data_IF_114382525678
#
_entry.id   IF_114382525678
#
_cell.length_a   1.000
_cell.length_b   1.000
_cell.length_c   1.000
_cell.angle_alpha   90.00
_cell.angle_beta   90.00
_cell.angle_gamma   90.00
#
_symmetry.space_group_name_H-M   'P 1'
#
loop_
_entity.id
_entity.type
_entity.pdbx_description
1 polymer ?
#
# COMPACT_ATOMS: atom_id res chain seq x y z
N UNK A 1 10.09 43.96 59.64
CA UNK A 1 9.98 43.92 58.72
C UNK A 1 8.97 43.81 57.73
N UNK A 2 9.17 44.35 56.84
CA UNK A 2 7.73 44.77 56.22
C UNK A 2 7.08 43.90 55.14
N UNK A 3 5.70 43.70 55.28
CA UNK A 3 4.72 43.09 54.85
C UNK A 3 4.53 43.18 53.96
N UNK A 4 5.12 44.76 53.07
CA UNK A 4 4.93 45.09 52.03
C UNK A 4 5.72 44.37 50.55
N UNK A 5 6.45 43.34 50.85
CA UNK A 5 7.09 42.93 49.80
C UNK A 5 6.81 41.37 49.53
N UNK A 6 5.40 41.00 50.02
CA UNK A 6 5.33 39.61 49.79
C UNK A 6 3.85 39.77 48.94
N UNK A 7 2.94 41.33 48.97
CA UNK A 7 2.05 41.36 47.89
C UNK A 7 2.19 42.01 46.81
N UNK A 8 3.52 42.13 46.02
CA UNK A 8 4.44 42.83 45.18
C UNK A 8 4.72 41.40 44.28
N UNK A 9 4.60 40.33 44.70
CA UNK A 9 5.29 39.06 44.51
C UNK A 9 4.01 37.84 43.89
N UNK A 10 2.73 38.32 44.70
CA UNK A 10 1.80 37.80 43.97
C UNK A 10 0.78 38.19 42.69
N UNK A 11 1.50 39.68 42.44
CA UNK A 11 0.66 39.99 41.40
C UNK A 11 0.92 40.18 40.06
N UNK A 12 2.31 39.18 40.11
CA UNK A 12 3.44 39.00 39.08
C UNK A 12 2.91 37.51 38.17
N UNK A 13 2.22 36.57 38.68
CA UNK A 13 2.08 35.46 38.29
C UNK A 13 0.43 35.08 37.68
N UNK A 14 -0.54 36.40 37.41
CA UNK A 14 -1.84 36.28 37.18
C UNK A 14 -2.17 37.36 35.75
N UNK A 15 -0.70 37.24 35.19
CA UNK A 15 -1.08 37.98 33.65
C UNK A 15 -0.56 37.11 32.60
N UNK A 16 -0.14 35.86 32.91
CA UNK A 16 0.58 34.79 31.80
C UNK A 16 -0.62 33.70 31.18
N UNK A 17 -1.97 33.90 30.94
CA UNK A 17 -3.09 33.51 30.81
C UNK A 17 -3.48 34.89 29.34
N UNK A 18 -2.48 35.20 28.32
CA UNK A 18 -2.69 35.65 26.67
C UNK A 18 -2.88 34.14 26.65
N UNK A 19 -4.13 34.02 26.25
CA UNK A 19 -4.72 32.85 25.27
C UNK A 19 -4.16 33.61 23.54
N UNK A 20 -3.41 32.70 22.73
CA UNK A 20 -3.22 33.04 21.85
C UNK A 20 -4.79 33.11 20.89
N UNK A 21 -4.76 34.39 20.96
CA UNK A 21 -5.75 34.25 19.46
C UNK A 21 -5.40 33.36 18.77
N UNK A 22 -5.68 32.21 17.97
CA UNK A 22 -5.29 32.04 16.81
C UNK A 22 -5.97 32.79 15.94
N UNK A 23 -4.93 33.57 14.96
CA UNK A 23 -6.11 34.62 13.88
C UNK A 23 -6.62 33.03 13.28
N UNK A 24 -7.88 33.54 13.27
CA UNK A 24 -8.56 33.18 11.82
C UNK A 24 -7.64 32.90 10.51
N UNK A 25 -7.08 31.69 10.19
CA UNK A 25 -6.58 31.63 9.20
C UNK A 25 -7.37 32.51 8.26
N UNK A 26 -6.50 33.16 7.71
CA UNK A 26 -6.29 33.73 6.17
C UNK A 26 -6.64 32.97 5.20
N UNK A 27 -7.87 33.22 4.74
CA UNK A 27 -9.06 32.49 3.64
C UNK A 27 -8.32 32.71 2.70
N UNK A 28 -7.01 32.49 2.31
CA UNK A 28 -6.49 31.96 1.39
C UNK A 28 -7.13 31.93 0.13
N UNK A 29 -6.53 32.80 -1.08
CA UNK A 29 -7.82 32.77 -2.15
C UNK A 29 -7.98 31.44 -2.65
N UNK A 30 -9.11 31.29 -2.91
CA UNK A 30 -9.48 29.62 -3.42
C UNK A 30 -8.32 29.30 -4.37
N UNK A 31 -8.00 27.87 -3.96
CA UNK A 31 -6.71 27.72 -4.97
C UNK A 31 -7.42 27.06 -6.21
N UNK A 32 -7.13 28.19 -7.41
CA UNK A 32 -7.49 27.70 -8.42
C UNK A 32 -6.95 26.88 -9.08
N UNK A 33 -7.00 25.61 -9.10
CA UNK A 33 -6.48 24.64 -9.93
C UNK A 33 -6.24 24.99 -11.31
N UNK A 34 -4.92 24.97 -11.93
CA UNK A 34 -4.45 25.22 -13.42
C UNK A 34 -5.41 24.38 -14.09
N UNK A 35 -5.90 25.10 -15.17
CA UNK A 35 -7.09 24.53 -16.69
C UNK A 35 -6.54 23.33 -16.92
N UNK A 36 -7.45 22.19 -16.76
CA UNK A 36 -7.03 21.35 -17.96
C UNK A 36 -6.62 21.52 -19.16
N UNK A 37 -5.24 20.74 -19.49
CA UNK A 37 -4.51 20.85 -20.79
C UNK A 37 -4.40 19.58 -21.32
N UNK A 38 -5.28 19.60 -22.40
CA UNK A 38 -5.75 18.01 -22.91
C UNK A 38 -4.57 17.39 -23.84
N UNK A 39 -3.65 18.48 -23.91
CA UNK A 39 -2.24 18.32 -24.46
C UNK A 39 -0.72 17.88 -23.78
N UNK A 40 -1.55 17.78 -22.47
CA UNK A 40 -0.38 17.42 -21.48
C UNK A 40 -0.20 16.08 -21.77
N UNK A 41 1.15 16.15 -21.72
CA UNK A 41 2.15 14.58 -22.40
C UNK A 41 2.92 14.45 -21.60
N UNK A 42 3.18 12.97 -21.19
CA UNK A 42 3.77 12.22 -20.35
C UNK A 42 5.11 11.65 -21.31
N UNK A 43 6.12 11.08 -20.58
CA UNK A 43 7.56 10.46 -20.71
C UNK A 43 6.91 8.70 -21.08
N UNK A 44 7.93 8.17 -22.41
CA UNK A 44 7.27 6.99 -23.07
C UNK A 44 7.90 5.88 -21.65
N UNK A 45 7.57 5.14 -21.61
CA UNK A 45 8.12 4.09 -20.27
C UNK A 45 9.30 3.38 -20.81
N UNK A 46 10.07 3.28 -19.94
CA UNK A 46 11.59 2.61 -20.47
C UNK A 46 11.45 1.17 -20.10
N UNK A 47 12.10 0.01 -21.22
CA UNK A 47 11.61 -1.05 -20.74
C UNK A 47 12.84 -1.90 -19.87
N UNK A 48 11.75 -2.46 -18.81
CA UNK A 48 11.80 -3.56 -17.54
C UNK A 48 11.83 -5.26 -17.78
N UNK A 49 11.93 -5.47 -18.59
CA UNK A 49 11.59 -6.88 -18.81
C UNK A 49 11.82 -6.76 -20.33
N UNK A 50 12.32 -8.81 -20.62
CA UNK A 50 12.74 -9.07 -22.03
C UNK A 50 11.49 -9.18 -23.17
N UNK A 51 11.96 -8.25 -24.70
CA UNK A 51 10.52 -8.55 -25.38
C UNK A 51 10.37 -9.75 -26.08
N UNK A 52 9.09 -9.83 -25.60
CA UNK A 52 8.27 -11.45 -26.14
C UNK A 52 7.76 -11.01 -27.50
N UNK A 53 8.16 -12.16 -28.48
CA UNK A 53 7.24 -11.87 -30.17
C UNK A 53 6.23 -13.26 -30.30
N UNK A 54 5.44 -12.89 -31.30
CA UNK A 54 4.24 -13.99 -31.50
C UNK A 54 4.22 -13.60 -33.12
N UNK A 55 4.04 -14.66 -33.64
CA UNK A 55 3.27 -14.46 -35.55
C UNK A 55 1.88 -14.75 -35.06
N UNK A 56 0.92 -13.93 -35.42
CA UNK A 56 -0.47 -13.79 -35.74
C UNK A 56 -1.07 -14.42 -36.88
N UNK A 57 -1.63 -15.35 -37.14
CA UNK A 57 -2.39 -15.31 -38.55
C UNK A 57 -3.90 -15.11 -38.43
N UNK A 58 -4.66 -15.03 -39.49
CA UNK A 58 -6.13 -14.46 -40.01
C UNK A 58 -7.22 -15.46 -38.93
N UNK A 59 -6.21 -16.60 -38.40
CA UNK A 59 -7.35 -17.62 -37.20
C UNK A 59 -7.05 -16.65 -35.97
N UNK A 60 -6.63 -15.94 -35.96
CA UNK A 60 -6.64 -15.23 -34.22
C UNK A 60 -5.55 -16.08 -33.68
N UNK A 61 -5.74 -15.88 -32.59
CA UNK A 61 -5.28 -16.41 -31.13
C UNK A 61 -5.44 -15.41 -29.91
N UNK A 62 -4.71 -16.42 -28.77
CA UNK A 62 -4.45 -15.77 -27.51
C UNK A 62 -3.27 -16.04 -27.15
N UNK A 63 -2.62 -14.50 -26.70
CA UNK A 63 -1.32 -14.71 -26.43
C UNK A 63 -1.07 -14.43 -24.80
N UNK A 64 0.19 -14.42 -24.20
CA UNK A 64 0.21 -14.07 -22.96
C UNK A 64 1.87 -13.74 -22.63
N UNK A 65 1.76 -12.37 -21.71
CA UNK A 65 3.05 -11.96 -21.10
C UNK A 65 3.93 -13.22 -20.37
N UNK A 66 5.10 -12.99 -20.68
CA UNK A 66 5.98 -14.27 -19.84
C UNK A 66 5.47 -13.92 -18.16
N UNK A 67 5.26 -13.21 -17.43
CA UNK A 67 4.82 -12.65 -16.12
C UNK A 67 3.20 -13.27 -15.67
N UNK A 68 2.58 -13.28 -16.70
CA UNK A 68 1.35 -13.68 -16.72
C UNK A 68 0.30 -12.69 -16.30
N UNK A 69 0.92 -11.03 -16.32
CA UNK A 69 0.29 -9.84 -15.56
C UNK A 69 -0.97 -9.58 -17.27
N UNK A 70 -0.59 -9.80 -18.50
CA UNK A 70 -1.17 -9.82 -19.67
C UNK A 70 -1.80 -10.90 -20.34
N UNK A 71 -2.91 -10.78 -20.59
CA UNK A 71 -3.81 -11.69 -21.94
C UNK A 71 -3.87 -11.11 -23.09
N UNK A 72 -3.49 -11.25 -24.15
CA UNK A 72 -4.05 -10.64 -25.31
C UNK A 72 -5.40 -11.80 -25.97
N UNK A 73 -6.38 -11.12 -26.61
CA UNK A 73 -7.56 -11.83 -27.27
C UNK A 73 -7.79 -11.21 -28.97
N UNK A 74 -7.06 -11.76 -29.76
CA UNK A 74 -7.06 -11.50 -30.95
C UNK A 74 -8.00 -12.61 -32.21
N UNK A 75 -8.91 -12.36 -32.25
CA UNK A 75 -10.00 -12.40 -32.95
C UNK A 75 -9.92 -13.25 -34.16
N UNK A 76 -10.66 -14.26 -35.00
CA UNK A 76 -10.66 -14.48 -35.88
C UNK A 76 -10.67 -13.23 -37.17
N UNK A 77 -10.25 -13.28 -38.18
CA UNK A 77 -10.38 -12.27 -38.93
C UNK A 77 -9.84 -10.69 -38.45
N UNK A 78 -9.00 -10.39 -37.30
CA UNK A 78 -8.39 -9.25 -36.90
C UNK A 78 -7.28 -8.73 -37.72
N UNK A 79 -6.44 -10.08 -38.24
CA UNK A 79 -5.19 -9.55 -39.19
C UNK A 79 -5.89 -10.19 -40.62
N UNK A 80 -5.12 -9.69 -41.71
CA UNK A 80 -5.50 -10.54 -42.41
C UNK A 80 -4.08 -11.31 -43.19
N UNK A 81 -2.88 -10.72 -42.92
CA UNK A 81 -1.76 -11.59 -42.91
C UNK A 81 -1.03 -12.35 -41.47
N UNK A 82 -0.23 -13.01 -41.96
CA UNK A 82 0.87 -13.25 -40.88
C UNK A 82 1.50 -12.00 -40.19
N UNK A 83 1.57 -11.88 -38.81
CA UNK A 83 1.58 -10.33 -38.28
C UNK A 83 2.66 -10.31 -37.19
N UNK A 84 3.62 -10.18 -37.15
CA UNK A 84 4.48 -10.76 -35.60
C UNK A 84 3.81 -9.10 -34.62
N UNK A 85 3.77 -10.10 -33.52
CA UNK A 85 3.08 -9.37 -32.77
C UNK A 85 4.30 -9.36 -31.33
N UNK A 86 4.78 -7.95 -30.64
CA UNK A 86 5.64 -7.70 -29.42
C UNK A 86 4.66 -7.52 -28.40
N UNK A 87 5.42 -7.98 -27.22
CA UNK A 87 4.96 -7.72 -25.91
C UNK A 87 5.98 -7.05 -24.83
N UNK A 88 6.16 -6.32 -24.27
CA UNK A 88 7.18 -6.30 -23.66
C UNK A 88 6.96 -4.83 -22.06
N UNK A 89 7.12 -5.96 -20.77
CA UNK A 89 6.84 -4.56 -19.54
C UNK A 89 7.71 -3.48 -19.61
N UNK A 90 7.38 -2.08 -19.52
CA UNK A 90 7.63 -1.02 -19.05
C UNK A 90 7.46 -0.40 -17.87
N UNK A 91 8.31 0.61 -17.42
CA UNK A 91 7.94 1.62 -16.84
C UNK A 91 6.49 2.28 -16.74
N UNK A 92 5.33 2.52 -15.99
CA UNK A 92 4.75 3.27 -15.97
C UNK A 92 4.71 4.30 -15.60
N UNK A 93 3.95 5.38 -16.70
CA UNK A 93 4.49 7.02 -16.45
C UNK A 93 3.20 7.53 -16.79
N UNK A 94 2.09 6.78 -16.57
CA UNK A 94 1.01 7.17 -16.67
C UNK A 94 0.36 7.53 -15.18
N UNK A 95 0.19 9.23 -14.85
CA UNK A 95 -0.11 9.60 -13.03
C UNK A 95 -0.99 8.69 -12.64
N UNK A 96 -1.90 8.72 -13.23
CA UNK A 96 -3.32 7.41 -12.36
C UNK A 96 -3.07 6.03 -12.43
N UNK A 97 -1.85 5.34 -13.15
CA UNK A 97 -1.34 4.09 -13.25
C UNK A 97 -1.53 3.33 -11.91
N UNK A 98 -1.35 2.43 -12.41
CA UNK A 98 -0.94 0.85 -10.95
C UNK A 98 -0.34 -0.16 -11.40
N UNK A 99 1.08 -0.16 -10.89
CA UNK A 99 2.22 -1.22 -10.95
C UNK A 99 2.68 -1.10 -12.21
N UNK A 100 3.10 -2.17 -12.89
CA UNK A 100 3.94 -1.84 -14.04
C UNK A 100 3.23 -1.76 -15.58
N UNK A 101 3.36 -1.09 -16.57
CA UNK A 101 3.31 -0.44 -17.74
C UNK A 101 3.61 -2.01 -18.56
N UNK A 102 3.02 -2.26 -19.90
CA UNK A 102 3.04 -2.96 -21.14
C UNK A 102 3.03 -2.50 -22.44
N UNK A 103 4.28 -2.76 -22.69
CA UNK A 103 4.74 -1.93 -24.50
C UNK A 103 3.71 -3.34 -25.55
N UNK A 104 2.77 -2.91 -26.28
CA UNK A 104 2.07 -3.77 -27.08
C UNK A 104 2.81 -3.22 -28.97
N UNK A 105 3.63 -4.09 -29.27
CA UNK A 105 4.06 -3.45 -30.79
C UNK A 105 3.18 -4.41 -32.28
N UNK A 106 3.01 -4.29 -32.91
CA UNK A 106 3.61 -2.91 -33.54
C UNK A 106 2.30 -2.00 -33.05
N UNK A 107 2.73 -0.43 -33.38
CA UNK A 107 2.04 0.67 -32.49
C UNK A 107 0.95 1.07 -34.06
N UNK A 108 1.98 1.02 -34.91
CA UNK A 108 1.07 1.68 -36.10
C UNK A 108 -0.09 0.45 -36.74
N UNK A 109 -0.22 -0.54 -36.09
CA UNK A 109 -1.32 -2.11 -36.42
C UNK A 109 -2.41 -0.93 -35.92
N UNK A 110 -3.30 -1.33 -37.39
CA UNK A 110 -4.78 -1.07 -37.07
C UNK A 110 -5.82 -2.57 -37.14
N UNK A 111 -6.41 -2.86 -36.09
CA UNK A 111 -7.09 -4.48 -36.27
C UNK A 111 -8.10 -4.07 -37.03
N UNK A 112 -8.56 -4.88 -38.07
CA UNK A 112 -9.88 -5.05 -38.43
C UNK A 112 -11.10 -5.52 -37.79
N UNK A 113 -10.91 -5.67 -36.66
CA UNK A 113 -11.75 -6.23 -35.60
C UNK A 113 -11.27 -6.08 -34.00
N UNK A 114 -12.15 -5.48 -32.87
CA UNK A 114 -11.44 -5.29 -32.37
C UNK A 114 -10.58 -6.60 -31.18
N UNK A 115 -9.49 -6.29 -30.80
CA UNK A 115 -8.84 -7.43 -30.03
C UNK A 115 -9.10 -7.07 -28.23
N UNK A 116 -9.31 -8.04 -27.58
CA UNK A 116 -9.29 -7.44 -26.02
C UNK A 116 -7.75 -7.73 -25.55
N UNK A 117 -7.96 -6.44 -24.59
CA UNK A 117 -6.24 -6.39 -23.26
C UNK A 117 -7.12 -7.01 -22.03
N UNK A 118 -6.62 -7.27 -21.40
CA UNK A 118 -7.16 -8.09 -20.25
C UNK A 118 -5.58 -8.30 -19.31
N UNK A 119 -5.70 -7.70 -18.24
CA UNK A 119 -5.10 -7.26 -17.16
C UNK A 119 -5.06 -7.92 -15.89
N UNK A 120 -4.73 -8.65 -15.46
CA UNK A 120 -4.30 -9.17 -14.04
C UNK A 120 -4.15 -8.34 -12.49
N UNK A 121 -4.90 -7.57 -11.79
CA UNK A 121 -4.46 -6.98 -11.10
C UNK A 121 -4.03 -7.44 -9.32
N UNK A 122 -3.80 -8.89 -9.78
CA UNK A 122 -3.89 -9.56 -8.26
C UNK A 122 -2.46 -9.21 -7.06
N UNK A 123 -1.84 -9.15 -7.78
CA UNK A 123 -0.09 -8.77 -7.23
C UNK A 123 -0.39 -7.13 -6.48
N UNK A 124 -1.42 -6.34 -7.59
CA UNK A 124 -1.61 -5.17 -6.67
C UNK A 124 -2.93 -4.91 -6.00
N UNK A 125 -3.56 -5.87 -5.38
CA UNK A 125 -4.09 -5.90 -4.62
C UNK A 125 -4.60 -4.90 -3.62
N UNK A 126 -3.69 -4.90 -3.07
CA UNK A 126 -3.33 -4.02 -1.65
C UNK A 126 -3.31 -2.73 -2.08
N UNK A 127 -2.71 -2.19 -3.16
CA UNK A 127 -2.69 -0.59 -3.77
C UNK A 127 -4.50 -0.27 -4.34
N UNK A 128 -5.04 -1.26 -4.19
CA UNK A 128 -6.30 -0.99 -5.02
C UNK A 128 -7.29 -0.50 -3.75
N UNK A 129 -7.81 0.77 -3.74
CA UNK A 129 -8.66 1.16 -2.60
C UNK A 129 -10.34 0.83 -3.37
N UNK A 130 -10.62 0.75 -4.51
CA UNK A 130 -12.09 0.34 -5.12
C UNK A 130 -11.51 -0.36 -6.31
N UNK A 131 -12.10 -1.11 -6.31
CA UNK A 131 -11.89 -2.34 -8.30
C UNK A 131 -13.01 -1.72 -8.82
N UNK A 132 -13.83 -1.53 -9.17
CA UNK A 132 -14.66 -1.25 -9.87
C UNK A 132 -14.00 0.15 -10.36
N UNK A 133 -13.18 1.01 -9.47
CA UNK A 133 -12.97 2.54 -10.57
C UNK A 133 -11.73 1.85 -11.27
N UNK A 134 -11.27 0.62 -11.23
CA UNK A 134 -9.97 0.07 -12.61
C UNK A 134 -10.68 0.26 -13.64
N UNK A 135 -9.81 0.80 -14.53
CA UNK A 135 -9.72 1.00 -16.24
C UNK A 135 -8.31 0.35 -16.56
N UNK A 136 -8.54 0.05 -18.06
CA UNK A 136 -6.72 0.24 -18.78
C UNK A 136 -6.76 2.04 -19.48
N UNK A 137 -5.48 2.25 -19.49
CA UNK A 137 -5.28 3.62 -19.96
C UNK A 137 -4.12 3.21 -21.07
N UNK A 138 -4.37 3.62 -21.74
CA UNK A 138 -3.25 3.40 -22.87
C UNK A 138 -2.18 5.04 -23.12
N UNK A 139 -1.15 5.72 -23.91
CA UNK A 139 -0.72 6.15 -23.76
C UNK A 139 -0.59 6.64 -25.52
N UNK A 140 -1.11 7.64 -26.06
CA UNK A 140 -0.98 8.07 -27.74
C UNK A 140 0.43 8.17 -27.98
N UNK A 141 0.57 8.55 -29.69
CA UNK A 141 1.81 8.52 -30.06
C UNK A 141 1.97 10.19 -29.77
N UNK A 142 1.05 11.15 -29.35
CA UNK A 142 1.47 12.49 -28.78
C UNK A 142 2.13 12.59 -27.39
N UNK A 143 2.23 10.90 -26.40
CA UNK A 143 2.66 10.83 -25.00
C UNK A 143 1.33 10.72 -24.19
N UNK A 144 0.14 11.58 -24.54
CA UNK A 144 -0.74 11.54 -23.73
C UNK A 144 -1.23 10.29 -23.11
N UNK A 145 -1.83 10.04 -22.41
CA UNK A 145 -2.38 9.17 -21.50
C UNK A 145 -4.04 9.43 -21.85
N UNK A 146 -4.82 8.14 -21.89
CA UNK A 146 -6.11 8.08 -22.51
C UNK A 146 -6.48 6.91 -21.37
N UNK A 147 -7.69 7.27 -20.92
CA UNK A 147 -8.58 6.28 -19.99
C UNK A 147 -9.67 5.72 -20.46
N UNK A 148 -9.60 4.00 -21.20
CA UNK A 148 -10.64 3.93 -21.79
C UNK A 148 -12.03 3.84 -20.57
N UNK A 149 -12.77 4.21 -20.86
CA UNK A 149 -13.96 4.39 -20.22
C UNK A 149 -14.66 2.95 -20.48
N UNK A 150 -15.20 2.24 -21.43
CA UNK A 150 -15.88 1.06 -21.36
C UNK A 150 -14.68 -0.17 -20.66
N UNK A 151 -15.07 -0.73 -20.16
CA UNK A 151 -14.07 -1.68 -19.63
C UNK A 151 -15.19 -2.85 -18.95
N UNK A 152 -14.40 -4.14 -18.73
CA UNK A 152 -15.19 -5.13 -17.63
C UNK A 152 -14.10 -5.71 -16.47
N UNK A 153 -14.69 -4.98 -15.41
CA UNK A 153 -14.06 -5.66 -13.86
C UNK A 153 -14.35 -7.00 -13.67
N UNK A 154 -13.45 -8.27 -13.27
CA UNK A 154 -13.81 -9.53 -13.03
C UNK A 154 -13.04 -9.24 -11.59
N UNK A 155 -13.90 -9.00 -10.50
CA UNK A 155 -13.23 -8.99 -8.97
C UNK A 155 -12.83 -10.68 -8.59
N UNK A 156 -13.29 -11.56 -8.93
CA UNK A 156 -13.57 -12.86 -8.46
C UNK A 156 -12.39 -13.48 -9.03
N UNK A 157 -11.86 -13.33 -10.69
CA UNK A 157 -10.35 -13.62 -11.30
C UNK A 157 -9.27 -12.13 -11.26
N UNK A 158 -9.97 -10.84 -10.51
CA UNK A 158 -8.72 -9.97 -10.18
C UNK A 158 -8.67 -9.48 -11.74
N UNK A 159 -9.09 -9.48 -12.65
CA UNK A 159 -9.01 -8.87 -14.39
C UNK A 159 -9.87 -7.66 -14.28
N UNK A 160 -9.36 -6.88 -15.28
CA UNK A 160 -9.04 -5.90 -15.76
C UNK A 160 -9.40 -6.13 -17.74
N UNK A 161 -10.45 -5.98 -17.90
CA UNK A 161 -10.71 -5.95 -19.91
C UNK A 161 -11.17 -4.37 -20.84
N UNK A 162 -10.29 -4.19 -21.76
CA UNK A 162 -11.23 -3.29 -22.63
C UNK A 162 -10.81 -4.09 -24.28
N UNK A 163 -11.82 -3.39 -24.83
CA UNK A 163 -11.56 -3.98 -26.28
C UNK A 163 -10.78 -2.51 -26.96
N UNK A 164 -9.97 -2.67 -28.04
CA UNK A 164 -8.89 -1.82 -28.84
C UNK A 164 -8.64 -2.41 -30.21
N UNK A 165 -8.35 -1.43 -31.17
CA UNK A 165 -8.13 -1.87 -32.48
C UNK A 165 -6.79 -1.31 -32.68
N UNK A 166 -5.77 -0.75 -31.68
CA UNK A 166 -4.86 -0.42 -31.64
C UNK A 166 -3.91 -1.40 -31.03
N UNK A 167 -2.71 -0.68 -31.05
CA UNK A 167 -1.65 -0.93 -30.19
C UNK A 167 -0.86 -0.13 -29.63
N UNK A 168 0.04 0.02 -28.46
CA UNK A 168 0.69 1.30 -27.69
C UNK A 168 1.39 0.68 -26.37
N UNK A 169 1.34 1.98 -25.31
CA UNK A 169 1.86 1.21 -24.41
C UNK A 169 0.47 1.51 -23.29
N UNK A 170 0.11 0.22 -22.48
CA UNK A 170 -1.01 -0.17 -21.84
C UNK A 170 -1.01 -0.30 -20.55
N UNK A 171 -1.89 0.30 -19.24
CA UNK A 171 -1.24 0.19 -17.84
C UNK A 171 -2.84 -0.24 -17.24
N UNK A 172 -3.02 -0.83 -16.17
CA UNK A 172 -3.77 -0.80 -15.39
C UNK A 172 -4.00 0.91 -14.43
N UNK A 173 -4.74 1.59 -14.77
CA UNK A 173 -5.31 2.59 -14.22
C UNK A 173 -6.82 2.85 -13.26
N UNK A 174 -6.93 4.40 -12.73
CA UNK A 174 -8.15 4.62 -11.98
C UNK A 174 -8.15 6.10 -12.17
N UNK A 175 -9.81 6.30 -12.52
CA UNK A 175 -10.07 7.70 -12.54
C UNK A 175 -9.78 8.34 -11.06
N UNK A 176 -10.16 7.95 -10.20
CA UNK A 176 -9.89 8.60 -8.92
C UNK A 176 -9.56 7.20 -7.63
N UNK A 177 -8.85 7.82 -6.72
CA UNK A 177 -8.16 7.38 -5.95
C UNK A 177 -8.22 7.49 -4.34
N UNK A 178 -8.08 6.74 -3.63
CA UNK A 178 -7.73 7.18 -1.95
C UNK A 178 -6.38 7.18 -1.67
N UNK A 179 -5.97 8.29 -1.32
CA UNK A 179 -4.43 8.89 -0.72
C UNK A 179 -3.84 8.83 0.69
N UNK A 180 -3.17 8.47 1.22
CA UNK A 180 -2.90 7.04 0.95
C UNK A 180 -3.38 6.15 1.15
N UNK A 181 -3.11 4.81 -0.24
CA UNK A 181 -3.98 3.64 0.48
C UNK A 181 -3.50 2.47 1.27
N UNK A 182 -2.38 2.86 1.29
CA UNK A 182 -1.38 1.88 2.72
C UNK A 182 -1.39 3.02 3.49
N UNK A 183 -1.44 2.55 4.85
CA UNK A 183 -0.81 3.29 6.13
C UNK A 183 -0.20 2.78 7.49
N UNK A 184 0.81 3.41 7.95
CA UNK A 184 1.05 2.66 9.23
C UNK A 184 1.43 3.48 10.10
N UNK A 185 0.51 3.55 11.49
CA UNK A 185 0.42 4.66 12.40
C UNK A 185 0.81 4.08 13.94
N UNK A 186 1.40 4.36 14.75
CA UNK A 186 1.34 4.24 16.43
C UNK A 186 0.99 5.26 17.02
N UNK A 187 0.53 5.61 18.15
CA UNK A 187 -0.03 6.31 19.40
C UNK A 187 0.02 7.43 18.82
N UNK A 188 -1.26 8.43 19.01
CA UNK A 188 -1.43 9.67 18.46
C UNK A 188 -1.02 10.15 17.65
N UNK A 189 -0.32 9.57 16.11
CA UNK A 189 -0.17 9.88 15.45
C UNK A 189 -1.70 10.42 14.26
N UNK A 190 -1.29 11.08 13.55
CA UNK A 190 -2.08 11.66 12.66
C UNK A 190 -2.04 11.65 11.00
N UNK A 191 -3.03 10.90 9.91
CA UNK A 191 -2.98 10.93 8.96
C UNK A 191 -3.93 11.67 8.13
N UNK A 192 -3.74 12.18 6.92
CA UNK A 192 -4.80 12.75 6.29
C UNK A 192 -4.87 11.98 4.66
N UNK A 193 -6.18 11.39 4.56
CA UNK A 193 -6.35 10.57 3.77
C UNK A 193 -6.87 11.32 2.65
N UNK A 194 -7.00 11.27 1.49
CA UNK A 194 -7.38 12.23 0.06
C UNK A 194 -7.84 11.36 -1.06
N UNK A 195 -9.17 11.74 -1.85
CA UNK A 195 -9.64 11.60 -2.93
C UNK A 195 -8.98 12.30 -3.75
N UNK A 196 -8.11 11.52 -4.81
CA UNK A 196 -7.23 12.08 -5.85
C UNK A 196 -8.10 11.72 -6.96
N UNK A 197 -8.33 12.55 -8.12
CA UNK A 197 -8.68 12.10 -9.87
C UNK A 197 -7.77 12.39 -10.59
N UNK A 198 -7.94 11.88 -11.52
CA UNK A 198 -6.61 11.69 -12.88
C UNK A 198 -7.58 12.43 -14.45
N UNK A 199 -8.40 12.12 -13.94
CA UNK A 199 -9.45 12.73 -15.04
C UNK A 199 -10.39 14.31 -15.10
N UNK A 200 -10.72 14.44 -15.88
CA UNK A 200 -11.51 16.01 -15.95
C UNK A 200 -13.15 15.15 -15.69
N UNK A 201 -13.63 15.74 -14.49
CA UNK A 201 -15.02 15.35 -13.96
C UNK A 201 -15.92 16.80 -14.20
N UNK A 202 -17.16 16.54 -14.06
CA UNK A 202 -17.98 17.75 -14.59
C UNK A 202 -18.81 17.81 -13.92
N UNK A 203 -19.65 16.66 -13.20
CA UNK A 203 -20.76 16.44 -12.86
C UNK A 203 -20.62 15.00 -11.68
N UNK A 204 -21.34 15.33 -10.88
CA UNK A 204 -21.44 14.00 -9.47
C UNK A 204 -21.60 13.49 -10.50
N UNK A 205 -23.18 13.06 -11.54
CA UNK A 205 -23.24 11.89 -12.29
C UNK A 205 -22.08 11.35 -12.98
N UNK A 206 -21.22 12.29 -13.70
CA UNK A 206 -19.99 11.80 -14.36
C UNK A 206 -19.05 10.77 -13.42
N UNK A 207 -18.94 11.78 -12.20
CA UNK A 207 -18.13 11.00 -10.99
C UNK A 207 -18.53 9.61 -10.59
N UNK A 208 -20.21 9.53 -10.61
CA UNK A 208 -20.84 8.56 -9.96
C UNK A 208 -20.50 7.00 -11.10
N UNK A 209 -20.85 7.79 -12.47
CA UNK A 209 -20.27 6.71 -13.43
C UNK A 209 -18.79 5.60 -13.57
N UNK A 210 -18.14 6.53 -13.29
CA UNK A 210 -16.53 6.33 -13.37
C UNK A 210 -16.31 5.58 -11.96
N UNK A 211 -16.75 5.65 -10.95
CA UNK A 211 -16.71 4.62 -9.49
C UNK A 211 -17.53 3.56 -9.55
N UNK A 212 -18.83 3.77 -10.32
CA UNK A 212 -19.72 2.42 -10.59
C UNK A 212 -19.16 1.31 -10.85
N UNK A 213 -19.95 -0.06 -10.88
CA UNK A 213 -19.21 -1.32 -11.56
C UNK A 213 -20.18 -0.77 -13.05
N UNK A 214 -19.37 -1.57 -13.77
CA UNK A 214 -19.17 -1.48 -15.18
C UNK A 214 -20.53 -2.35 -15.95
N UNK A 215 -20.78 -2.60 -16.52
CA UNK A 215 -22.40 -3.09 -17.11
C UNK A 215 -21.96 -4.16 -17.76
N UNK A 216 -21.13 -5.30 -17.31
CA UNK A 216 -21.19 -6.81 -17.27
C UNK A 216 -22.15 -7.26 -18.44
N UNK A 217 -23.03 -6.90 -18.48
CA UNK A 217 -24.58 -7.24 -19.85
C UNK A 217 -23.87 -6.79 -20.99
N UNK A 218 -22.93 -5.76 -21.28
CA UNK A 218 -22.94 -4.73 -22.28
C UNK A 218 -21.65 -5.95 -23.46
N UNK A 219 -21.81 -5.94 -24.83
CA UNK A 219 -20.80 -5.95 -25.31
C UNK A 219 -19.38 -5.17 -24.98
N UNK A 220 -18.57 -6.08 -25.11
CA UNK A 220 -16.87 -5.13 -25.22
C UNK A 220 -16.46 -4.48 -26.31
N UNK A 221 -16.96 -3.35 -26.72
CA UNK A 221 -16.85 -2.65 -27.99
C UNK A 221 -15.63 -1.44 -27.68
N UNK A 222 -14.58 -0.81 -28.83
CA UNK A 222 -14.09 0.19 -28.70
C UNK A 222 -14.37 1.27 -27.45
N UNK A 223 -13.70 1.53 -26.43
CA UNK A 223 -13.99 2.50 -25.30
C UNK A 223 -13.36 3.92 -26.35
N UNK A 224 -15.12 4.73 -25.28
CA UNK A 224 -14.50 6.23 -25.66
C UNK A 224 -13.40 6.71 -24.61
N UNK A 225 -12.65 7.48 -24.53
CA UNK A 225 -11.54 8.00 -23.57
C UNK A 225 -11.85 9.13 -23.08
N UNK A 226 -11.00 8.98 -22.08
CA UNK A 226 -10.97 10.59 -21.38
C UNK A 226 -9.05 10.54 -21.30
N UNK A 227 -8.89 11.73 -21.35
CA UNK A 227 -7.79 12.24 -20.76
C UNK A 227 -6.91 11.83 -19.53
N UNK A 228 -5.80 11.38 -19.56
CA UNK A 228 -5.29 11.74 -18.10
C UNK A 228 -4.32 12.59 -17.65
N UNK A 229 -4.51 13.09 -16.21
CA UNK A 229 -3.70 14.37 -15.97
C UNK A 229 -2.59 13.92 -14.90
N UNK A 230 -2.34 14.79 -14.21
CA UNK A 230 -1.31 15.03 -12.88
C UNK A 230 -2.57 14.93 -11.84
N UNK A 231 -2.28 14.49 -10.67
CA UNK A 231 -3.64 13.90 -9.84
C UNK A 231 -3.94 15.70 -8.86
N UNK A 232 -5.12 15.58 -9.20
CA UNK A 232 -6.01 16.24 -8.57
C UNK A 232 -6.48 16.02 -7.06
N UNK A 233 -7.00 16.84 -6.37
CA UNK A 233 -7.96 16.36 -4.85
C UNK A 233 -9.31 16.45 -6.01
N UNK A 234 -10.11 16.25 -5.22
CA UNK A 234 -11.57 15.57 -5.87
C UNK A 234 -12.28 16.93 -5.41
N UNK A 235 -13.25 17.65 -6.15
CA UNK A 235 -13.93 18.91 -5.75
C UNK A 235 -15.07 18.77 -5.06
N UNK A 236 -14.63 19.59 -3.71
CA UNK A 236 -15.33 19.79 -2.40
C UNK A 236 -16.96 19.32 -2.33
N UNK A 237 -17.32 19.62 -3.46
CA UNK A 237 -18.84 19.97 -3.88
C UNK A 237 -18.86 18.36 -3.87
N UNK A 238 -18.08 17.15 -4.60
CA UNK A 238 -18.72 16.42 -4.64
C UNK A 238 -18.26 15.59 -2.72
N UNK A 239 -17.20 16.02 -2.18
CA UNK A 239 -17.00 15.55 -0.94
C UNK A 239 -17.74 15.69 -0.13
N UNK A 240 -18.48 16.21 -0.10
CA UNK A 240 -19.56 16.80 1.03
C UNK A 240 -20.30 15.59 1.25
N UNK A 241 -20.75 14.76 0.10
CA UNK A 241 -20.97 13.48 0.33
C UNK A 241 -20.58 12.23 0.57
N UNK A 242 -18.92 13.01 0.94
CA UNK A 242 -18.22 11.16 0.95
C UNK A 242 -18.71 11.09 3.06
N UNK A 243 -19.23 10.16 3.17
CA UNK A 243 -19.18 9.79 4.68
C UNK A 243 -17.50 8.99 4.81
N UNK A 244 -17.35 8.98 5.83
CA UNK A 244 -15.70 8.84 6.36
C UNK A 244 -15.87 7.64 7.52
N UNK A 245 -15.21 6.49 7.50
CA UNK A 245 -15.49 5.63 8.52
C UNK A 245 -13.82 5.12 8.86
N UNK A 246 -14.08 4.64 10.27
CA UNK A 246 -13.13 3.51 10.34
C UNK A 246 -13.57 1.99 10.94
N UNK A 247 -13.43 1.13 10.33
CA UNK A 247 -14.34 -0.02 10.04
C UNK A 247 -16.09 -0.06 10.24
N UNK A 248 -16.72 1.10 9.82
CA UNK A 248 -18.26 2.20 10.23
C UNK A 248 -18.20 2.32 10.75
N UNK A 249 -17.05 2.74 11.66
CA UNK A 249 -17.42 3.97 12.63
C UNK A 249 -16.79 5.14 12.72
N UNK A 250 -17.08 6.46 13.05
CA UNK A 250 -16.31 7.79 12.84
C UNK A 250 -15.20 7.74 14.18
N UNK A 251 -15.93 7.46 15.75
CA UNK A 251 -14.99 7.58 16.86
C UNK A 251 -14.54 6.23 17.37
N UNK A 252 -13.54 5.58 18.51
CA UNK A 252 -13.72 4.41 18.64
C UNK A 252 -12.38 4.26 19.49
N UNK A 253 -12.26 4.21 20.76
CA UNK A 253 -11.32 5.03 21.56
C UNK A 253 -10.04 3.56 21.34
N UNK A 254 -10.06 2.46 20.82
CA UNK A 254 -9.21 0.83 20.62
C UNK A 254 -8.81 1.74 19.38
N UNK A 255 -9.15 2.00 18.25
CA UNK A 255 -9.09 2.05 16.68
C UNK A 255 -8.74 3.65 16.64
N UNK A 256 -8.72 4.54 17.06
CA UNK A 256 -9.19 5.78 16.76
C UNK A 256 -10.23 7.17 16.63
N UNK A 257 -9.86 7.72 15.73
CA UNK A 257 -11.17 8.37 15.45
C UNK A 257 -10.80 9.13 13.81
N UNK A 258 -11.42 9.36 12.70
CA UNK A 258 -11.44 10.05 12.00
C UNK A 258 -12.33 11.20 11.94
N UNK A 259 -12.02 12.36 11.36
CA UNK A 259 -12.89 13.80 10.87
C UNK A 259 -12.49 14.34 9.73
N UNK A 260 -13.73 14.19 8.84
CA UNK A 260 -13.63 15.00 7.40
C UNK A 260 -13.24 16.19 7.42
N UNK A 261 -12.32 16.95 6.33
CA UNK A 261 -12.26 18.03 6.80
C UNK A 261 -12.52 18.95 5.53
N UNK A 262 -13.28 20.42 6.48
CA UNK A 262 -14.32 21.01 6.19
C UNK A 262 -14.02 21.36 4.69
N UNK A 263 -14.80 21.75 3.72
CA UNK A 263 -14.69 21.74 1.83
C UNK A 263 -13.90 20.94 1.26
N UNK A 264 -13.46 20.23 1.95
CA UNK A 264 -12.32 19.14 0.72
C UNK A 264 -12.40 17.62 0.64
N UNK A 265 -12.20 16.75 -0.13
CA UNK A 265 -12.14 15.70 -0.22
C UNK A 265 -11.04 14.85 0.61
N UNK A 266 -11.00 15.30 1.77
CA UNK A 266 -9.99 14.26 2.80
C UNK A 266 -10.85 14.22 4.06
N UNK A 267 -9.98 13.24 4.85
CA UNK A 267 -10.17 12.95 6.38
C UNK A 267 -8.93 13.10 7.19
N UNK A 268 -8.84 13.48 8.03
CA UNK A 268 -7.75 13.27 8.98
C UNK A 268 -8.36 12.32 9.99
N UNK A 269 -7.52 11.43 10.07
CA UNK A 269 -7.47 10.07 11.06
C UNK A 269 -6.40 10.05 11.92
N UNK A 270 -6.91 9.86 13.07
CA UNK A 270 -6.01 10.10 14.53
C UNK A 270 -6.00 8.69 15.10
N UNK A 271 -4.74 8.27 15.36
CA UNK A 271 -4.52 6.90 15.96
C UNK A 271 -4.78 7.12 17.52
N UNK A 272 -5.19 5.58 18.07
CA UNK A 272 -5.43 6.09 19.52
C UNK A 272 -4.64 6.38 20.36
N UNK A 273 -4.72 6.53 21.73
CA UNK A 273 -3.57 7.08 22.38
C UNK A 273 -2.80 5.95 23.03
N UNK A 274 -3.56 4.83 23.28
CA UNK A 274 -2.54 3.14 23.65
C UNK A 274 -3.27 2.44 22.55
N UNK A 275 -1.88 1.07 22.11
CA UNK A 275 -2.18 0.34 20.86
C UNK A 275 -1.65 -0.98 21.71
N UNK A 276 -2.24 -1.47 22.06
CA UNK A 276 -2.07 -3.01 22.80
C UNK A 276 -1.18 -4.31 22.41
N UNK A 277 -1.75 -3.89 21.19
CA UNK A 277 -0.96 -5.06 20.01
C UNK A 277 -1.73 -4.40 18.42
N UNK A 278 -0.50 -4.75 17.40
CA UNK A 278 -1.12 -4.74 16.09
C UNK A 278 -2.67 -4.74 15.73
N UNK A 279 -2.87 -3.42 15.46
CA UNK A 279 -4.45 -3.73 14.89
C UNK A 279 -4.60 -3.14 13.12
N UNK A 280 -4.88 -4.37 12.16
CA UNK A 280 -5.19 -3.46 11.04
C UNK A 280 -6.56 -3.19 11.25
N UNK A 281 -7.26 -2.22 10.19
CA UNK A 281 -8.28 -1.65 10.04
C UNK A 281 -8.26 -1.08 8.75
N UNK A 282 -9.67 -0.48 8.48
CA UNK A 282 -10.25 0.17 6.99
C UNK A 282 -10.48 1.78 7.36
N UNK A 283 -9.93 2.77 6.65
CA UNK A 283 -10.01 3.74 6.39
C UNK A 283 -10.86 3.71 5.37
N UNK A 284 -12.15 4.35 5.41
CA UNK A 284 -13.05 4.39 4.02
C UNK A 284 -13.99 5.79 3.81
N UNK A 285 -13.96 5.72 2.63
CA UNK A 285 -14.99 7.28 2.26
C UNK A 285 -16.16 6.33 1.12
N UNK A 286 -16.92 6.35 1.75
CA UNK A 286 -18.69 5.86 1.23
C UNK A 286 -19.30 7.05 0.22
N UNK A 287 -19.76 6.40 -0.59
CA UNK A 287 -20.61 7.46 -1.69
C UNK A 287 -22.06 7.02 -1.97
N UNK A 288 -23.28 7.39 -1.72
CA UNK A 288 -24.52 7.08 -2.59
C UNK A 288 -24.18 7.49 -3.80
N UNK A 289 -24.40 6.41 -4.37
CA UNK A 289 -24.84 6.68 -6.55
C UNK A 289 -26.08 6.28 -6.78
N UNK A 290 -26.53 6.32 -7.47
CA UNK A 290 -27.90 5.66 -8.36
C UNK A 290 -27.42 4.69 -8.20
N UNK A 291 -26.62 3.50 -8.49
CA UNK A 291 -26.23 2.42 -8.81
C UNK A 291 -25.87 1.68 -7.81
N UNK A 292 -26.03 2.73 -5.85
CA UNK A 292 -25.34 1.83 -4.80
C UNK A 292 -24.39 2.62 -3.87
N UNK A 293 -24.49 1.58 -3.07
CA UNK A 293 -22.93 2.42 -2.06
C UNK A 293 -22.12 2.18 -2.72
N UNK A 294 -20.55 3.10 -3.34
CA UNK A 294 -19.55 2.72 -3.25
C UNK A 294 -18.86 3.19 -1.96
N UNK A 295 -18.01 2.62 -1.97
CA UNK A 295 -16.74 2.75 -0.52
C UNK A 295 -15.18 2.69 -1.13
N UNK A 296 -14.49 3.54 -1.38
CA UNK A 296 -13.22 3.75 -1.07
C UNK A 296 -12.23 3.16 0.00
N UNK A 297 -11.43 2.08 -0.11
CA UNK A 297 -10.62 1.70 1.54
C UNK A 297 -9.53 2.25 1.22
N UNK A 298 -8.51 2.26 2.53
CA UNK A 298 -7.18 2.78 2.80
C UNK A 298 -7.03 1.49 3.81
N UNK A 299 -5.71 0.67 3.75
CA UNK A 299 -5.60 -0.25 4.47
C UNK A 299 -4.71 0.48 5.89
N UNK A 300 -4.88 0.09 6.95
CA UNK A 300 -4.55 0.52 7.78
C UNK A 300 -3.61 0.24 8.94
N UNK A 301 -2.16 -0.13 9.04
CA UNK A 301 -1.99 -1.14 10.60
C UNK A 301 -1.27 0.04 11.47
N UNK A 302 -1.51 0.06 12.12
CA UNK A 302 -1.81 0.53 13.74
C UNK A 302 -0.56 -0.39 14.79
N UNK A 303 0.39 0.54 15.36
CA UNK A 303 1.50 -0.69 16.02
C UNK A 303 1.66 0.20 17.21
N UNK A 304 1.83 -0.62 18.62
CA UNK A 304 2.39 -0.04 19.85
C UNK A 304 3.79 0.52 19.17
N UNK A 305 4.05 1.91 19.93
CA UNK A 305 5.14 2.53 19.65
C UNK A 305 6.12 2.18 20.92
N UNK A 306 7.56 2.14 20.18
CA UNK A 306 8.42 1.70 20.49
C UNK A 306 8.43 0.42 21.26
N UNK A 307 7.93 -0.70 20.86
CA UNK A 307 7.68 -1.82 21.88
C UNK A 307 7.75 -2.91 20.24
N UNK A 308 7.91 -3.60 20.76
CA UNK A 308 8.09 -5.32 20.04
C UNK A 308 6.81 -6.28 20.39
N UNK A 309 5.87 -6.72 19.53
CA UNK A 309 4.98 -7.84 20.22
C UNK A 309 4.88 -8.79 18.89
N UNK A 310 4.63 -10.09 19.51
CA UNK A 310 4.62 -11.15 19.33
C UNK A 310 3.61 -12.12 20.08
N UNK A 311 3.50 -13.21 18.86
CA UNK A 311 2.21 -14.25 19.55
C UNK A 311 3.04 -15.44 18.94
N UNK A 312 2.98 -16.48 19.57
CA UNK A 312 3.50 -18.21 19.21
C UNK A 312 2.20 -18.90 18.92
N UNK A 313 2.15 -19.65 18.09
CA UNK A 313 0.65 -20.79 17.86
C UNK A 313 -0.26 -19.68 17.24
N UNK A 314 -0.47 -18.47 16.90
CA UNK A 314 -2.15 -18.32 16.96
C UNK A 314 -2.50 -17.44 17.95
N UNK A 315 -1.93 -17.95 19.14
CA UNK A 315 -2.32 -17.57 20.39
C UNK A 315 -1.94 -16.10 20.78
N UNK A 316 -2.40 -15.59 21.78
CA UNK A 316 -2.94 -13.82 22.42
C UNK A 316 -1.25 -13.50 22.33
N UNK A 317 -1.62 -11.96 21.58
CA UNK A 317 -0.19 -10.83 21.62
C UNK A 317 0.61 -11.00 22.69
N UNK A 318 1.63 -10.85 22.86
CA UNK A 318 2.48 -10.69 24.28
C UNK A 318 3.31 -9.18 23.63
N UNK A 319 3.82 -8.38 24.88
CA UNK A 319 4.93 -7.66 24.48
C UNK A 319 6.20 -7.91 24.89
N UNK A 320 7.12 -7.53 24.51
CA UNK A 320 8.46 -7.29 25.19
C UNK A 320 8.86 -5.57 25.52
N UNK A 321 8.93 -5.11 27.03
CA UNK A 321 9.11 -3.45 26.72
C UNK A 321 10.49 -3.47 26.62
N UNK A 322 11.26 -4.09 27.23
CA UNK A 322 12.81 -3.36 26.89
C UNK A 322 13.56 -4.35 26.32
N UNK A 323 12.96 -3.70 24.84
CA UNK A 323 13.74 -3.66 23.67
C UNK A 323 14.26 -2.90 23.04
N UNK A 324 15.90 -2.82 22.28
CA UNK A 324 16.37 -1.74 21.53
C UNK A 324 16.62 -2.47 19.55
N UNK A 325 17.04 -1.00 19.06
CA UNK A 325 17.35 -1.55 18.02
C UNK A 325 18.61 -0.71 17.45
N UNK A 326 19.72 -1.13 17.25
CA UNK A 326 20.78 -0.68 16.24
C UNK A 326 21.60 -1.27 15.67
N UNK A 327 22.93 -0.88 15.32
CA UNK A 327 23.85 -1.47 14.24
C UNK A 327 24.99 -2.28 15.35
N UNK A 328 25.50 -3.02 15.05
CA UNK A 328 26.43 -3.82 15.78
C UNK A 328 27.16 -4.97 14.45
N UNK A 329 28.59 -4.08 14.13
CA UNK A 329 29.11 -4.74 13.63
C UNK A 329 28.88 -4.06 11.89
N UNK A 330 28.07 -3.31 11.72
CA UNK A 330 27.52 -3.43 10.25
C UNK A 330 26.16 -3.96 10.21
N UNK A 331 25.61 -4.62 10.95
CA UNK A 331 24.59 -5.70 10.66
C UNK A 331 23.31 -4.81 11.97
N UNK A 332 21.71 -4.99 11.29
CA UNK A 332 20.84 -4.63 12.82
C UNK A 332 20.90 -5.66 13.47
N UNK A 333 20.70 -5.17 14.73
CA UNK A 333 20.22 -6.01 16.03
C UNK A 333 19.11 -5.27 16.64
N UNK A 334 18.09 -6.33 16.77
CA UNK A 334 17.13 -6.13 17.90
C UNK A 334 17.29 -7.11 18.47
N UNK A 335 17.32 -6.62 20.11
CA UNK A 335 17.79 -7.25 21.17
C UNK A 335 16.81 -6.84 22.56
N UNK A 336 16.03 -7.16 23.30
CA UNK A 336 16.28 -7.00 24.34
C UNK A 336 15.68 -8.52 25.49
N UNK A 337 15.36 -8.17 26.63
CA UNK A 337 14.91 -9.35 27.53
C UNK A 337 14.09 -8.33 28.43
N UNK A 338 12.74 -9.10 28.67
CA UNK A 338 11.20 -8.31 29.68
C UNK A 338 11.87 -9.07 30.89
N UNK A 339 12.25 -8.91 31.81
CA UNK A 339 12.04 -9.76 33.12
C UNK A 339 11.39 -10.22 34.02
N UNK A 340 10.03 -9.07 33.15
CA UNK A 340 8.92 -10.01 33.85
C UNK A 340 7.94 -10.87 33.75
N UNK A 341 7.90 -10.81 32.14
CA UNK A 341 7.59 -11.88 31.56
C UNK A 341 8.91 -13.14 31.62
N UNK A 342 10.03 -12.91 31.52
CA UNK A 342 11.56 -13.69 31.51
C UNK A 342 11.59 -14.69 29.80
N UNK A 343 11.02 -13.38 28.91
CA UNK A 343 11.25 -13.44 27.82
C UNK A 343 12.16 -12.64 27.37
N UNK A 344 13.44 -13.57 26.44
CA UNK A 344 14.38 -12.58 25.63
C UNK A 344 14.10 -12.52 24.15
N UNK A 345 14.62 -11.58 23.27
CA UNK A 345 14.35 -11.64 22.32
C UNK A 345 15.89 -10.96 21.19
N UNK A 346 15.98 -11.97 20.11
CA UNK A 346 17.18 -11.41 18.95
C UNK A 346 16.98 -11.93 17.84
N UNK A 347 17.31 -10.99 17.04
CA UNK A 347 16.97 -11.33 15.29
C UNK A 347 18.00 -9.64 14.82
N UNK A 348 18.53 -10.23 13.96
CA UNK A 348 19.89 -9.56 13.21
C UNK A 348 19.50 -9.73 11.69
N UNK A 349 19.53 -8.65 10.82
CA UNK A 349 19.75 -8.62 9.36
C UNK A 349 20.54 -7.49 9.04
N UNK A 350 20.67 -7.60 7.47
CA UNK A 350 21.19 -6.58 7.18
C UNK A 350 20.70 -6.05 5.53
N UNK A 351 20.35 -4.60 5.54
CA UNK A 351 19.93 -3.74 4.76
C UNK A 351 18.83 -2.72 4.85
N UNK A 352 17.96 -2.34 4.00
CA UNK A 352 16.99 -1.21 4.36
C UNK A 352 15.62 -1.74 4.53
N UNK A 353 14.85 -1.03 3.86
CA UNK A 353 13.60 -1.07 3.81
C UNK A 353 13.21 -2.46 2.94
N UNK A 354 12.62 -3.62 2.92
CA UNK A 354 12.47 -4.46 2.26
C UNK A 354 12.04 -5.72 2.74
N UNK A 355 11.70 -7.18 1.85
CA UNK A 355 11.45 -8.14 2.56
C UNK A 355 12.85 -8.74 2.87
N UNK A 356 12.87 -10.12 3.78
CA UNK A 356 14.04 -10.86 4.32
C UNK A 356 13.79 -12.15 4.09
N UNK A 357 14.50 -12.92 3.37
CA UNK A 357 13.88 -14.48 3.97
C UNK A 357 14.95 -15.15 4.99
N UNK A 358 14.16 -16.07 5.58
CA UNK A 358 14.80 -16.54 6.97
C UNK A 358 16.32 -17.50 6.50
N UNK A 359 17.42 -17.45 7.18
CA UNK A 359 18.75 -18.65 6.13
C UNK A 359 19.82 -18.39 7.27
N UNK A 360 20.39 -19.29 7.37
CA UNK A 360 21.32 -20.06 8.31
C UNK A 360 22.87 -18.85 8.13
N UNK A 361 22.88 -18.66 9.48
CA UNK A 361 23.74 -17.11 9.91
C UNK A 361 25.45 -17.69 8.63
N UNK A 362 25.61 -18.63 8.23
CA UNK A 362 26.78 -18.48 7.60
C UNK A 362 26.61 -18.11 5.81
N UNK A 363 25.71 -18.23 5.47
CA UNK A 363 24.85 -17.59 4.19
C UNK A 363 24.40 -16.23 4.07
N UNK A 364 23.45 -15.41 5.10
CA UNK A 364 23.19 -14.33 4.86
C UNK A 364 22.75 -14.30 6.18
N UNK A 365 23.04 -12.61 7.31
CA UNK A 365 22.83 -12.64 8.59
C UNK A 365 21.19 -12.51 9.40
N UNK A 366 20.13 -12.80 8.32
CA UNK A 366 18.87 -12.25 8.70
C UNK A 366 18.19 -13.99 10.06
N UNK A 367 18.51 -13.77 11.31
CA UNK A 367 17.96 -14.91 12.10
C UNK A 367 17.41 -14.35 12.90
N UNK A 368 16.36 -15.21 13.62
CA UNK A 368 15.57 -15.39 14.64
C UNK A 368 16.12 -16.46 15.75
N UNK A 369 15.66 -15.59 17.21
CA UNK A 369 15.61 -16.23 18.37
C UNK A 369 14.73 -15.35 18.97
N UNK A 370 13.82 -16.39 20.26
CA UNK A 370 13.11 -15.94 21.44
C UNK A 370 13.32 -16.86 22.55
N UNK A 371 13.73 -16.63 23.32
CA UNK A 371 13.75 -17.70 24.22
C UNK A 371 12.74 -17.53 25.80
N UNK A 372 12.08 -18.03 25.96
CA UNK A 372 10.58 -18.21 27.05
C UNK A 372 11.84 -19.20 27.76
N UNK A 373 12.39 -17.71 29.08
CA UNK A 373 12.91 -18.65 29.65
C UNK A 373 11.94 -19.13 30.98
N UNK A 374 10.89 -18.59 31.19
CA UNK A 374 9.82 -19.19 32.36
C UNK A 374 9.72 -20.46 31.67
N UNK A 375 9.04 -21.14 30.64
CA UNK A 375 8.90 -22.08 30.12
C UNK A 375 10.03 -22.76 29.73
N UNK A 376 10.89 -22.41 29.50
CA UNK A 376 12.75 -23.31 29.34
C UNK A 376 12.32 -23.47 27.79
N UNK A 377 11.82 -22.66 26.88
CA UNK A 377 11.60 -22.77 25.25
C UNK A 377 12.68 -21.98 24.83
N UNK A 378 12.93 -22.24 23.71
CA UNK A 378 13.96 -21.43 22.17
C UNK A 378 13.14 -21.74 21.40
N UNK A 379 12.77 -20.59 20.56
CA UNK A 379 12.48 -20.33 19.54
C UNK A 379 13.25 -20.20 18.04
N UNK A 380 13.44 -20.62 17.03
CA UNK A 380 14.36 -20.41 16.25
C UNK A 380 13.91 -20.30 14.95
N UNK A 381 14.98 -19.40 13.59
CA UNK A 381 14.41 -19.08 12.97
C UNK A 381 15.40 -20.03 11.60
N UNK A 382 15.03 -21.50 12.60
CA UNK A 382 15.63 -23.12 11.53
C UNK A 382 15.63 -24.25 12.55
N UNK A 383 15.33 -25.26 11.94
CA UNK A 383 14.78 -26.40 12.40
C UNK A 383 15.58 -27.76 11.85
N UNK A 384 15.31 -28.97 12.63
CA UNK A 384 16.23 -30.36 11.90
C UNK A 384 14.84 -31.43 12.37
N UNK A 385 15.16 -32.67 11.16
CA UNK A 385 14.32 -33.54 11.16
C UNK A 385 15.11 -34.28 10.51
N UNK A 386 14.42 -35.50 10.37
CA UNK A 386 15.46 -36.82 10.18
C UNK A 386 15.77 -36.70 8.96
N UNK A 387 15.51 -35.41 7.90
CA UNK A 387 16.13 -35.28 6.40
C UNK A 387 17.38 -34.08 6.68
N UNK A 388 17.54 -33.74 7.83
CA UNK A 388 18.88 -32.46 8.10
C UNK A 388 17.89 -31.38 8.63
N UNK A 389 18.84 -29.81 8.37
CA UNK A 389 18.43 -28.98 8.75
C UNK A 389 18.29 -28.12 7.54
N UNK A 390 16.66 -27.03 8.09
CA UNK A 390 16.00 -26.44 7.34
C UNK A 390 15.89 -25.05 8.01
N UNK A 391 15.95 -24.44 6.96
CA UNK A 391 15.25 -22.88 7.74
C UNK A 391 13.98 -22.82 7.46
N UNK A 392 13.55 -22.40 8.24
CA UNK A 392 12.11 -21.43 8.45
C UNK A 392 11.87 -21.12 7.11
N UNK A 393 10.69 -20.87 6.70
CA UNK A 393 10.03 -20.34 6.28
C UNK A 393 9.19 -19.36 6.89
N UNK A 394 8.41 -18.06 6.03
CA UNK A 394 7.77 -16.45 6.51
C UNK A 394 9.00 -15.75 5.74
N UNK A 395 8.50 -14.37 6.76
CA UNK A 395 9.88 -13.41 5.90
C UNK A 395 10.02 -12.83 7.48
N UNK A 396 11.47 -11.91 7.46
CA UNK A 396 11.49 -10.54 8.01
C UNK A 396 10.69 -9.13 7.18
N UNK A 397 9.82 -8.84 7.05
CA UNK A 397 9.69 -7.23 6.50
C UNK A 397 10.22 -5.97 7.06
N UNK A 398 10.56 -5.76 7.07
CA UNK A 398 11.29 -3.70 7.40
C UNK A 398 10.52 -2.75 6.79
N UNK A 399 9.43 -2.41 7.28
CA UNK A 399 8.80 -1.10 6.87
C UNK A 399 9.51 0.38 6.37
N UNK A 400 10.13 0.46 7.70
CA UNK A 400 11.22 1.75 7.54
C UNK A 400 12.46 1.37 8.65
N UNK A 401 13.70 2.05 7.92
CA UNK A 401 14.93 2.93 8.59
C UNK A 401 14.93 3.91 8.92
N UNK A 402 14.78 4.58 9.81
CA UNK A 402 15.05 5.81 10.40
C UNK A 402 16.65 6.00 10.41
N UNK A 403 16.94 7.16 10.46
CA UNK A 403 18.40 7.26 11.21
C UNK A 403 18.50 7.28 12.71
N UNK A 404 19.42 7.24 13.81
CA UNK A 404 19.92 7.28 14.75
C UNK A 404 18.86 8.40 15.64
N UNK A 405 18.04 7.86 16.43
CA UNK A 405 17.38 8.79 16.97
C UNK A 405 15.53 8.55 16.60
N UNK A 406 16.12 8.02 15.19
CA UNK A 406 14.54 7.75 14.08
C UNK A 406 13.92 6.27 14.41
N UNK A 407 12.48 6.26 14.27
CA UNK A 407 11.82 4.77 14.14
C UNK A 407 12.41 3.93 12.95
N UNK A 408 12.62 2.59 13.48
CA UNK A 408 12.36 1.22 12.51
C UNK A 408 11.22 0.74 13.49
N UNK A 409 10.81 0.13 11.87
CA UNK A 409 9.40 -0.81 11.88
C UNK A 409 9.58 -1.66 10.62
N UNK A 410 8.86 -2.69 11.27
CA UNK A 410 8.78 -3.94 10.45
C UNK A 410 7.59 -5.00 11.32
N UNK A 411 7.34 -5.86 10.49
CA UNK A 411 6.65 -7.53 10.87
C UNK A 411 7.82 -8.77 10.79
N UNK A 412 7.53 -9.73 10.90
CA UNK A 412 8.03 -10.75 11.42
C UNK A 412 7.00 -12.13 11.01
N UNK A 413 7.22 -12.77 10.74
CA UNK A 413 6.56 -14.24 10.82
C UNK A 413 7.65 -15.29 10.26
N UNK A 414 7.47 -16.70 11.34
CA UNK A 414 8.46 -17.54 11.35
C UNK A 414 7.88 -18.74 11.00
N UNK A 415 7.78 -19.76 10.00
CA UNK A 415 7.14 -20.99 10.49
C UNK A 415 7.60 -22.14 9.49
N UNK A 416 8.05 -23.00 10.09
CA UNK A 416 8.00 -22.96 11.21
C UNK A 416 8.96 -22.81 11.98
N UNK A 417 8.57 -22.26 13.41
CA UNK A 417 9.93 -22.17 13.96
C UNK A 417 10.68 -23.59 14.50
N UNK A 418 11.96 -23.49 14.83
CA UNK A 418 12.66 -24.30 15.53
C UNK A 418 12.36 -24.19 16.75
N UNK A 419 11.78 -25.46 17.17
CA UNK A 419 11.36 -25.67 19.03
C UNK A 419 12.73 -26.40 19.68
N UNK A 420 13.66 -26.12 20.60
CA UNK A 420 14.33 -26.90 21.16
C UNK A 420 14.58 -26.28 23.14
N UNK A 421 14.63 -26.81 23.97
CA UNK A 421 14.22 -26.17 25.44
C UNK A 421 15.77 -25.48 25.31
N UNK A 422 16.01 -24.55 26.14
CA UNK A 422 17.20 -23.75 26.43
C UNK A 422 18.35 -24.74 26.85
N UNK A 423 19.25 -24.57 25.87
CA UNK A 423 21.00 -25.41 25.72
C UNK A 423 20.91 -26.65 25.07
N UNK A 424 20.07 -26.95 24.71
CA UNK A 424 19.50 -28.04 23.38
C UNK A 424 20.09 -27.26 22.45
N UNK A 425 21.02 -28.64 21.72
CA UNK A 425 21.48 -28.63 20.75
C UNK A 425 20.54 -28.48 19.41
N UNK A 426 19.68 -29.22 19.63
CA UNK A 426 18.04 -29.69 18.69
C UNK A 426 17.16 -29.19 18.59
N UNK A 427 16.84 -28.18 17.39
CA UNK A 427 15.77 -27.73 17.65
C UNK A 427 14.42 -28.55 16.39
N UNK A 428 13.53 -28.93 17.19
CA UNK A 428 12.36 -29.64 16.25
C UNK A 428 11.08 -28.61 15.67
N UNK A 429 10.77 -29.01 15.10
CA UNK A 429 9.50 -28.43 13.81
C UNK A 429 8.64 -27.76 15.55
N UNK A 430 8.69 -26.69 15.44
CA UNK A 430 7.79 -25.63 16.57
C UNK A 430 7.05 -25.29 15.32
N UNK A 431 6.05 -24.22 16.63
CA UNK A 431 4.83 -23.16 15.93
C UNK A 431 5.35 -22.23 15.13
N UNK A 432 4.27 -21.22 14.37
CA UNK A 432 3.98 -20.02 14.42
C UNK A 432 4.83 -19.16 15.20
N UNK A 433 5.51 -18.19 15.13
CA UNK A 433 5.76 -16.85 15.42
C UNK A 433 5.88 -15.78 15.16
N UNK A 434 4.73 -15.06 14.88
CA UNK A 434 4.26 -13.48 14.47
C UNK A 434 4.38 -12.59 15.42
N UNK A 435 4.98 -11.47 14.69
CA UNK A 435 5.47 -10.40 15.31
C UNK A 435 5.51 -9.20 14.42
N UNK A 436 5.52 -7.61 15.03
CA UNK A 436 5.33 -6.28 14.95
C UNK A 436 6.65 -5.37 15.85
N UNK A 437 7.29 -4.93 15.20
CA UNK A 437 8.02 -3.92 15.98
C UNK A 437 7.88 -2.58 15.58
N UNK A 438 7.94 -1.16 16.20
CA UNK A 438 8.17 0.16 16.25
C UNK A 438 9.08 0.44 17.24
N UNK A 439 10.74 0.57 16.79
CA UNK A 439 11.62 1.39 17.95
C UNK A 439 12.35 1.81 17.29
N UNK A 440 12.71 2.97 18.72
CA UNK A 440 13.60 4.19 18.54
C UNK A 440 14.82 3.32 18.41
N UNK A 441 15.33 3.84 17.00
CA UNK A 441 16.89 3.53 16.46
C UNK A 441 17.90 4.00 17.24
N UNK A 442 18.75 3.30 18.36
CA UNK A 442 19.75 3.65 19.07
C UNK A 442 20.81 3.76 18.45
N UNK A 443 22.16 4.51 19.10
CA UNK A 443 23.56 4.76 18.54
C UNK A 443 23.68 3.84 17.98
N UNK A 444 24.65 3.33 16.93
CA UNK A 444 25.57 2.29 16.17
C UNK A 444 26.58 2.22 17.63
N UNK A 445 26.98 0.45 17.67
CA UNK A 445 28.38 0.25 18.59
C UNK A 445 29.11 -0.59 17.33
N UNK A 446 30.18 -0.68 17.50
CA UNK A 446 31.08 -1.49 17.23
C UNK A 446 31.14 -2.99 17.73
#
# INVERSE_FOLDING_TARGET
>A
MNLKHYLMLGLAIIASFTACKHDPADIGEPIIDPPYNDNETFPVGNPTGPLTSFTVTSAGGELSSLDRTLTLRIPAGAVDKPTKISIQTVESTCPGGIGKSVRLLPHDIQFAKPVTIQFSYAAQKDSINLASALSLAYQNEKGVWNLALKRVVDEATQTVKVATTHFSDWTIASAVRMVPHIASLSEKQERTFRLIHYTKINSYEEFADLISLDDDLTPLVQPNVRVIYEGRPLDSNYSKLAKWEINSLETNAEIGDIYPDANSASARYTSPAFIPHPIDLGVSAAFNTQRGKVIFVANVTLTPKNALVYRIGGGSWKTIQDVFVRKVKGEFLIGGYDPATQVGIHFVWTGNAGTYQWVERDKNPVGFALSDIGNNDHYQSGYTTAEGRFDSGGSLVITKVGNINDVISGKFSVQPTGLAKIGEPKALIGPVVDGYFTLTRLPDSN
#
